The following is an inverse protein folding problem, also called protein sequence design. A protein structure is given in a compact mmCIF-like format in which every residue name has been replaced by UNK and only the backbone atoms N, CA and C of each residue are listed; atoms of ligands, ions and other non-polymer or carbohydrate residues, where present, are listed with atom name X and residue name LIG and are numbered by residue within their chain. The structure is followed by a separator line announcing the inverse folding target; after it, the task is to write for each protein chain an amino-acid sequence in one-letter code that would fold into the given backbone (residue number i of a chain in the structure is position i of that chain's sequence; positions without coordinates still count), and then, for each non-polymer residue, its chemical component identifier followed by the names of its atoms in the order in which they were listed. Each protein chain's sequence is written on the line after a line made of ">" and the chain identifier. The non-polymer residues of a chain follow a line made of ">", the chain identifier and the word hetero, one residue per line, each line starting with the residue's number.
data_IF_809900918588
#
_entry.id   IF_809900918588
#
_cell.length_a   1.000
_cell.length_b   1.000
_cell.length_c   1.000
_cell.angle_alpha   90.00
_cell.angle_beta   90.00
_cell.angle_gamma   90.00
#
_symmetry.space_group_name_H-M   'P 1'
#
loop_
_entity.id
_entity.type
_entity.pdbx_description
1 polymer ?
#
# COMPACT_ATOMS: atom_id res chain seq x y z
N UNK A 1 -13.53 -25.14 32.73
CA UNK A 1 -12.22 -24.17 32.40
C UNK A 1 -12.62 -23.21 30.81
N UNK A 2 -13.37 -22.26 31.00
CA UNK A 2 -12.83 -20.64 32.07
C UNK A 2 -11.33 -20.40 30.93
N UNK A 3 -10.73 -19.52 30.05
CA UNK A 3 -10.91 -18.25 30.56
C UNK A 3 -11.55 -17.43 29.19
N UNK A 4 -12.70 -16.58 29.49
CA UNK A 4 -13.49 -15.23 28.53
C UNK A 4 -12.47 -14.60 29.35
N UNK A 5 -12.08 -13.40 28.33
CA UNK A 5 -11.48 -11.93 28.52
C UNK A 5 -12.61 -10.88 27.76
N UNK A 6 -13.88 -10.03 28.72
CA UNK A 6 -14.52 -9.54 28.52
C UNK A 6 -13.98 -7.97 27.97
N UNK A 7 -14.21 -6.97 26.98
CA UNK A 7 -14.22 -6.36 26.79
C UNK A 7 -15.02 -5.47 27.76
N UNK A 8 -14.51 -4.60 28.36
CA UNK A 8 -14.88 -3.74 29.44
C UNK A 8 -15.00 -1.84 28.97
N UNK A 9 -15.61 -1.49 28.06
CA UNK A 9 -15.88 -0.32 27.65
C UNK A 9 -16.76 0.03 28.60
N UNK A 10 -15.87 1.35 29.70
CA UNK A 10 -16.74 2.27 30.21
C UNK A 10 -16.26 3.86 30.27
N UNK A 11 -17.03 4.88 29.37
CA UNK A 11 -17.13 5.97 29.28
C UNK A 11 -18.06 6.88 30.82
N UNK A 12 -16.79 7.48 31.27
CA UNK A 12 -16.75 8.15 32.50
C UNK A 12 -17.02 9.83 31.93
N UNK A 13 -18.09 10.25 32.44
CA UNK A 13 -17.89 12.44 31.96
C UNK A 13 -17.80 12.31 33.37
N UNK A 14 -16.73 13.58 33.49
CA UNK A 14 -16.36 14.75 34.57
C UNK A 14 -17.32 14.39 36.15
N UNK A 15 -16.26 14.73 36.97
CA UNK A 15 -16.29 15.65 37.97
C UNK A 15 -14.74 16.77 38.53
N UNK A 16 -15.20 17.94 38.35
CA UNK A 16 -13.93 18.69 38.65
C UNK A 16 -13.74 18.75 40.24
N UNK A 17 -12.54 18.48 40.61
CA UNK A 17 -12.54 19.16 42.22
C UNK A 17 -11.01 19.26 42.79
N UNK A 18 -10.29 20.49 42.66
CA UNK A 18 -9.31 20.87 43.66
C UNK A 18 -8.04 20.43 44.22
N UNK A 19 -7.40 21.09 43.61
CA UNK A 19 -5.67 21.36 44.30
C UNK A 19 -4.78 20.36 44.58
N UNK A 20 -3.43 20.82 44.37
CA UNK A 20 -2.22 19.69 44.51
C UNK A 20 -1.35 19.89 43.96
N UNK A 21 -0.35 20.88 44.11
CA UNK A 21 0.49 21.58 43.49
C UNK A 21 1.96 20.22 42.99
N UNK A 22 2.17 20.70 41.94
CA UNK A 22 3.86 19.54 41.49
C UNK A 22 3.25 20.13 39.94
N UNK A 23 4.14 21.55 39.41
CA UNK A 23 4.76 21.29 38.36
C UNK A 23 5.65 20.23 37.97
N UNK A 24 6.24 19.46 37.68
CA UNK A 24 6.30 18.32 36.59
C UNK A 24 5.95 19.14 35.48
N UNK A 25 7.20 19.80 34.89
CA UNK A 25 7.66 20.63 33.57
C UNK A 25 8.03 19.18 32.30
N UNK A 26 6.38 18.48 32.21
CA UNK A 26 6.37 17.41 31.03
C UNK A 26 6.81 18.05 30.11
N UNK A 27 8.20 18.27 29.52
CA UNK A 27 8.98 18.83 28.48
C UNK A 27 8.22 17.75 27.67
N UNK A 28 7.32 18.83 26.74
CA UNK A 28 7.07 17.76 25.38
C UNK A 28 8.03 17.69 24.88
N UNK A 29 7.94 15.67 24.91
CA UNK A 29 8.85 15.33 23.51
C UNK A 29 7.91 15.02 21.99
N UNK A 30 9.21 15.16 20.78
CA UNK A 30 8.16 14.60 19.77
C UNK A 30 8.60 13.13 19.43
N UNK A 31 7.99 12.12 18.85
CA UNK A 31 8.61 10.98 18.26
C UNK A 31 8.21 11.00 16.87
N UNK A 32 9.33 10.68 15.91
CA UNK A 32 9.70 10.08 14.69
C UNK A 32 9.99 8.79 14.93
N UNK A 33 9.71 7.93 13.06
CA UNK A 33 9.77 6.82 13.11
C UNK A 33 10.83 6.96 11.91
N UNK A 34 12.44 6.14 12.69
CA UNK A 34 13.21 5.76 10.94
C UNK A 34 13.07 4.72 10.29
N UNK A 35 12.64 4.92 9.12
CA UNK A 35 12.08 3.61 8.04
C UNK A 35 12.61 3.15 6.50
N UNK A 36 13.01 1.88 6.51
CA UNK A 36 13.26 1.59 5.50
C UNK A 36 12.25 0.21 5.85
N UNK A 37 11.27 -0.40 5.96
CA UNK A 37 11.17 -1.04 7.47
C UNK A 37 11.20 -0.24 8.75
N UNK A 38 10.94 -0.21 10.00
CA UNK A 38 11.16 -0.14 11.00
C UNK A 38 12.45 -0.48 11.33
N UNK A 39 13.13 0.64 11.44
CA UNK A 39 15.12 0.45 11.64
C UNK A 39 15.50 0.50 12.82
N UNK A 40 15.64 -0.71 13.37
CA UNK A 40 16.14 -0.86 15.32
C UNK A 40 17.72 -0.67 15.09
N UNK A 41 17.88 -0.16 16.33
CA UNK A 41 19.40 0.30 16.93
C UNK A 41 20.36 1.08 15.88
N UNK A 42 20.00 1.99 15.38
CA UNK A 42 20.44 2.96 14.78
C UNK A 42 20.94 4.34 15.68
N UNK A 43 22.01 5.19 15.91
CA UNK A 43 22.20 5.66 16.46
C UNK A 43 21.48 7.33 16.88
N UNK A 44 21.19 7.79 17.28
CA UNK A 44 20.83 9.22 16.95
C UNK A 44 21.35 10.36 17.78
N UNK A 45 21.44 11.75 17.52
CA UNK A 45 21.28 13.06 18.54
C UNK A 45 20.96 13.92 17.72
N UNK A 46 20.18 14.29 19.73
CA UNK A 46 18.97 15.43 18.85
C UNK A 46 19.58 17.03 19.47
N UNK A 47 20.29 17.19 18.33
CA UNK A 47 21.62 17.96 18.45
C UNK A 47 21.02 19.19 19.19
N UNK A 48 19.75 19.86 19.44
CA UNK A 48 19.70 21.42 19.88
C UNK A 48 19.26 20.91 20.91
N UNK A 49 18.76 20.30 21.80
CA UNK A 49 18.16 19.60 23.12
C UNK A 49 19.72 19.41 23.70
N UNK A 50 20.65 19.05 22.87
CA UNK A 50 22.39 18.62 23.50
C UNK A 50 22.26 16.83 24.26
N UNK A 51 21.09 16.25 23.63
CA UNK A 51 20.91 14.38 24.17
C UNK A 51 21.41 14.04 23.28
N UNK A 52 22.37 12.97 23.76
CA UNK A 52 23.21 12.46 22.36
C UNK A 52 23.19 10.72 23.04
N UNK A 53 23.68 10.02 21.58
CA UNK A 53 23.64 8.52 22.16
C UNK A 53 23.02 7.68 22.42
N UNK A 54 21.76 8.04 21.90
CA UNK A 54 20.40 7.53 21.54
C UNK A 54 20.54 6.03 20.40
N UNK A 55 19.48 5.45 20.77
CA UNK A 55 19.44 4.10 19.77
C UNK A 55 17.84 4.17 19.14
N UNK A 56 17.41 3.90 17.80
CA UNK A 56 16.21 3.91 17.57
C UNK A 56 15.70 2.32 17.95
N UNK A 57 14.22 2.79 18.51
CA UNK A 57 13.72 1.78 18.68
C UNK A 57 13.31 0.39 17.86
N UNK A 58 12.82 -0.65 18.01
CA UNK A 58 12.23 -1.86 17.08
C UNK A 58 11.18 -1.53 16.38
N UNK A 59 10.45 -0.42 16.44
CA UNK A 59 9.41 -0.24 15.77
C UNK A 59 10.42 1.31 14.85
N UNK A 60 11.46 1.62 15.27
CA UNK A 60 12.12 2.88 14.71
C UNK A 60 11.79 3.77 15.18
N UNK A 61 11.34 4.09 16.29
CA UNK A 61 11.12 4.83 16.95
C UNK A 61 12.50 5.60 17.60
N UNK A 62 12.53 7.05 16.96
CA UNK A 62 13.19 8.33 17.85
C UNK A 62 12.75 9.36 18.37
N UNK A 63 13.39 10.16 19.48
CA UNK A 63 12.05 10.93 20.63
C UNK A 63 13.18 12.14 20.80
N UNK A 64 13.09 13.31 20.32
CA UNK A 64 13.81 14.75 20.77
C UNK A 64 12.57 15.48 21.51
N UNK A 65 13.24 16.30 22.26
CA UNK A 65 12.29 17.80 22.68
C UNK A 65 11.96 18.68 21.79
N UNK A 66 13.31 18.85 20.83
CA UNK A 66 13.31 19.76 19.51
C UNK A 66 13.88 19.38 18.55
N UNK A 67 13.18 18.98 17.26
CA UNK A 67 13.64 18.22 15.94
C UNK A 67 14.31 19.25 15.10
N UNK A 68 14.66 20.38 15.38
CA UNK A 68 15.90 20.80 15.20
C UNK A 68 17.53 20.64 14.68
N UNK A 69 17.22 19.70 13.92
CA UNK A 69 18.71 18.85 13.72
C UNK A 69 18.27 17.52 14.93
N UNK A 70 18.30 16.61 13.78
CA UNK A 70 18.46 14.76 14.33
C UNK A 70 19.58 14.63 13.93
N UNK A 71 20.40 14.10 14.39
CA UNK A 71 21.84 13.59 13.31
C UNK A 71 21.81 12.05 13.70
N UNK A 72 21.69 11.01 12.60
CA UNK A 72 21.72 9.69 12.70
C UNK A 72 22.77 9.33 12.14
N UNK A 73 23.53 8.14 12.98
CA UNK A 73 24.72 7.20 12.72
C UNK A 73 24.57 5.78 12.92
N UNK A 74 25.22 5.32 12.39
CA UNK A 74 25.69 3.83 12.68
C UNK A 74 27.52 3.79 13.45
N UNK A 75 27.12 4.02 15.27
CA UNK A 75 28.45 4.14 15.53
C UNK A 75 28.90 5.60 15.58
N UNK A 76 30.03 5.06 14.49
CA UNK A 76 30.99 6.79 14.63
C UNK A 76 30.45 7.30 12.99
N UNK A 77 30.04 6.20 12.05
CA UNK A 77 29.33 6.63 10.83
C UNK A 77 28.22 7.68 10.96
N UNK A 78 28.30 9.24 10.30
CA UNK A 78 27.09 9.90 10.09
C UNK A 78 26.11 9.28 8.98
N UNK A 79 25.11 8.64 8.75
CA UNK A 79 24.45 8.21 7.91
C UNK A 79 23.82 10.09 7.47
N UNK A 80 23.71 10.92 8.51
CA UNK A 80 23.49 12.33 7.79
C UNK A 80 22.15 12.85 8.63
N UNK A 81 21.70 14.42 8.61
CA UNK A 81 20.73 14.69 9.13
C UNK A 81 19.44 15.54 8.93
N UNK A 82 18.25 15.16 9.78
CA UNK A 82 17.29 15.87 9.25
C UNK A 82 17.03 17.04 10.04
N UNK A 83 16.43 18.46 9.81
CA UNK A 83 16.11 19.66 9.91
C UNK A 83 14.81 19.73 10.57
N UNK A 84 13.87 18.72 10.21
CA UNK A 84 12.46 19.33 10.94
C UNK A 84 12.20 17.85 10.51
N UNK A 85 10.93 16.89 11.75
CA UNK A 85 10.16 16.02 11.33
C UNK A 85 9.44 16.45 10.42
N UNK A 86 9.23 15.13 9.01
CA UNK A 86 8.20 15.02 8.28
C UNK A 86 6.50 15.44 8.90
N UNK A 87 5.84 15.62 8.13
CA UNK A 87 4.66 15.53 8.71
C UNK A 87 3.72 14.53 8.81
N UNK A 88 4.19 13.48 8.19
CA UNK A 88 3.49 11.97 8.67
C UNK A 88 4.25 11.58 9.61
N UNK A 89 5.61 12.29 10.20
CA UNK A 89 5.70 11.56 11.14
C UNK A 89 7.30 10.38 10.81
N UNK A 90 7.21 10.27 9.77
CA UNK A 90 8.62 9.25 9.21
C UNK A 90 9.24 9.91 8.43
N UNK A 91 10.83 9.37 8.65
CA UNK A 91 12.08 9.22 8.31
C UNK A 91 12.76 8.52 7.42
N UNK A 92 12.78 9.19 5.81
CA UNK A 92 13.23 8.00 5.16
C UNK A 92 14.42 8.06 4.76
N UNK A 93 15.36 7.39 4.00
CA UNK A 93 16.77 7.51 3.52
C UNK A 93 16.73 8.65 2.75
N UNK A 94 15.43 8.88 1.56
CA UNK A 94 15.68 10.75 1.39
C UNK A 94 15.51 11.18 2.12
N UNK A 95 15.06 11.13 2.93
CA UNK A 95 14.70 12.82 3.89
C UNK A 95 16.30 12.78 4.67
N UNK A 96 16.99 11.81 5.03
CA UNK A 96 18.21 12.21 5.60
C UNK A 96 19.13 12.29 4.65
N UNK A 97 19.55 12.18 3.18
CA UNK A 97 20.10 12.57 2.86
C UNK A 97 19.47 13.85 1.81
N UNK A 98 18.43 14.39 2.00
CA UNK A 98 17.75 15.87 1.79
C UNK A 98 17.19 15.87 -0.12
N UNK A 99 16.83 14.76 -0.60
CA UNK A 99 16.17 14.85 -1.63
C UNK A 99 14.62 14.37 -1.30
N UNK A 100 14.10 14.69 -2.39
CA UNK A 100 12.48 14.39 -2.62
C UNK A 100 12.79 12.81 -2.75
N UNK A 101 11.26 12.04 -1.99
CA UNK A 101 11.01 10.92 -1.48
C UNK A 101 10.83 9.79 -2.92
N UNK A 102 10.48 10.37 -4.08
CA UNK A 102 10.02 9.90 -5.51
C UNK A 102 11.50 9.44 -5.95
N UNK A 103 12.96 9.82 -5.81
CA UNK A 103 14.31 9.87 -5.99
C UNK A 103 14.83 8.83 -5.58
N UNK A 104 13.99 7.50 -5.15
CA UNK A 104 14.49 6.46 -4.82
C UNK A 104 15.67 6.07 -5.87
N UNK A 105 16.18 6.16 -7.23
CA UNK A 105 16.91 5.66 -7.85
C UNK A 105 18.19 6.65 -7.13
N UNK A 106 18.05 8.09 -6.81
CA UNK A 106 19.32 8.73 -6.25
C UNK A 106 20.38 7.62 -5.40
N UNK A 107 21.61 7.91 -6.25
CA UNK A 107 22.78 7.35 -5.36
C UNK A 107 23.23 6.90 -4.27
N UNK A 108 23.00 7.90 -3.66
CA UNK A 108 23.20 7.82 -2.10
C UNK A 108 21.78 7.45 -1.40
N UNK A 109 21.04 7.94 -1.80
CA UNK A 109 19.40 7.28 -1.35
C UNK A 109 20.16 5.31 -1.77
N UNK A 110 19.96 5.25 -2.21
CA UNK A 110 20.05 3.50 -3.36
C UNK A 110 20.91 2.78 -2.37
N UNK A 111 22.41 3.56 -2.28
CA UNK A 111 23.50 3.08 -1.05
C UNK A 111 22.89 3.24 0.04
N UNK A 112 22.51 4.28 0.81
CA UNK A 112 21.98 4.20 2.14
C UNK A 112 20.93 2.74 2.16
N UNK A 113 19.89 3.02 1.50
CA UNK A 113 19.07 1.70 1.91
C UNK A 113 19.87 0.14 1.50
N UNK A 114 20.81 0.18 0.54
CA UNK A 114 21.50 -1.10 0.44
C UNK A 114 22.58 -1.49 1.95
N UNK A 115 22.76 -0.66 2.45
CA UNK A 115 23.12 -0.38 3.69
C UNK A 115 22.42 -0.91 4.84
N UNK A 116 21.50 -0.19 4.84
CA UNK A 116 20.98 -0.50 6.03
C UNK A 116 19.91 -1.68 6.24
N UNK A 117 19.87 -2.31 5.01
CA UNK A 117 18.48 -3.83 4.64
C UNK A 117 20.02 -4.54 4.54
N UNK A 118 20.89 -4.20 4.25
CA UNK A 118 22.03 -5.53 3.96
C UNK A 118 22.73 -5.54 5.41
N UNK A 119 22.47 -4.85 6.70
CA UNK A 119 22.60 -4.97 8.14
C UNK A 119 21.99 -5.92 9.30
N UNK A 120 20.30 -6.13 8.51
CA UNK A 120 19.31 -6.65 9.19
C UNK A 120 19.68 -8.08 9.46
N UNK A 121 19.77 -8.33 10.71
CA UNK A 121 20.43 -10.10 11.36
C UNK A 121 19.94 -10.79 11.26
N UNK A 122 18.41 -11.21 10.78
CA UNK A 122 17.96 -12.20 10.05
C UNK A 122 17.18 -12.59 8.38
N UNK A 123 17.82 -11.38 7.96
CA UNK A 123 17.68 -10.99 6.39
C UNK A 123 16.05 -11.06 6.52
N UNK A 124 15.47 -10.89 6.83
CA UNK A 124 13.96 -10.85 6.54
C UNK A 124 13.10 -9.27 6.90
N UNK A 125 13.56 -8.80 6.10
CA UNK A 125 12.90 -7.19 6.41
C UNK A 125 11.57 -7.18 6.61
N UNK A 126 10.51 -7.91 6.02
CA UNK A 126 9.29 -8.18 6.90
C UNK A 126 8.69 -7.79 8.56
N UNK A 127 9.98 -7.99 9.25
CA UNK A 127 10.09 -7.99 10.76
C UNK A 127 10.80 -6.49 11.01
N UNK A 128 10.65 -5.54 10.26
CA UNK A 128 11.67 -4.45 10.78
C UNK A 128 13.67 -4.93 10.15
N UNK A 129 13.70 -4.11 10.00
CA UNK A 129 15.53 -3.79 10.12
C UNK A 129 16.09 -3.69 11.52
N UNK A 130 16.87 -4.71 12.22
CA UNK A 130 17.77 -5.12 13.01
C UNK A 130 18.76 -5.06 12.72
N UNK A 131 19.78 -3.96 13.21
CA UNK A 131 20.84 -4.15 13.30
C UNK A 131 21.58 -4.18 14.44
N UNK A 132 22.70 -5.49 14.19
CA UNK A 132 23.42 -5.97 15.50
C UNK A 132 24.69 -4.77 16.52
N UNK A 133 24.44 -5.26 17.35
CA UNK A 133 25.74 -4.34 18.19
C UNK A 133 27.12 -4.79 17.41
N UNK A 134 27.22 -6.42 16.71
CA UNK A 134 28.44 -6.50 16.21
C UNK A 134 28.58 -5.64 14.84
N UNK A 135 28.04 -5.60 13.82
CA UNK A 135 27.65 -4.92 13.12
C UNK A 135 27.84 -3.47 12.89
N UNK A 136 27.33 -2.87 13.32
CA UNK A 136 27.09 -1.63 14.08
C UNK A 136 28.60 -1.13 14.71
N UNK A 137 29.09 -1.84 15.45
CA UNK A 137 30.59 -1.54 16.30
C UNK A 137 31.66 -1.60 15.36
N UNK A 138 31.47 -2.64 14.05
CA UNK A 138 32.34 -2.61 12.92
C UNK A 138 32.21 -1.74 11.97
N UNK A 139 31.61 -0.73 12.40
CA UNK A 139 31.68 0.76 11.69
C UNK A 139 32.32 1.75 12.42
N UNK A 140 33.39 1.69 12.67
CA UNK A 140 34.01 2.63 13.53
C UNK A 140 34.43 3.97 12.87
N UNK A 141 33.92 4.50 11.48
CA UNK A 141 35.07 5.89 10.77
C UNK A 141 33.72 6.96 11.25
N UNK A 142 34.81 7.54 11.97
CA UNK A 142 33.97 9.67 12.34
C UNK A 142 34.43 9.67 10.66
N UNK A 143 33.41 9.62 9.82
CA UNK A 143 33.09 10.68 8.84
C UNK A 143 31.57 10.53 8.23
N UNK A 144 31.27 11.13 7.19
CA UNK A 144 29.65 10.99 6.40
C UNK A 144 29.44 9.91 5.72
N UNK A 145 28.43 9.15 5.58
CA UNK A 145 28.30 7.90 4.54
C UNK A 145 28.45 8.67 3.15
N UNK A 146 28.72 7.73 2.58
CA UNK A 146 28.85 8.17 0.96
C UNK A 146 28.77 7.08 0.30
N UNK A 147 27.82 7.13 -1.10
CA UNK A 147 27.68 5.62 -2.04
C UNK A 147 29.38 4.95 -2.15
N UNK A 148 29.96 6.11 -2.14
CA UNK A 148 31.06 5.64 -2.86
C UNK A 148 31.58 4.53 -1.41
N UNK A 149 31.51 4.59 -0.38
CA UNK A 149 32.50 4.28 0.84
C UNK A 149 31.55 2.69 0.79
N UNK A 150 29.91 2.48 0.21
CA UNK A 150 29.30 1.39 0.40
C UNK A 150 30.21 -0.03 0.20
N UNK A 151 31.21 -0.13 -0.61
CA UNK A 151 31.51 -1.51 -0.80
C UNK A 151 32.59 -2.05 0.78
N UNK A 152 33.23 -0.53 1.16
CA UNK A 152 34.31 -0.66 2.23
C UNK A 152 33.27 -0.97 3.63
N UNK A 153 31.85 -0.11 3.65
CA UNK A 153 31.36 -0.65 4.76
C UNK A 153 30.49 -2.11 5.11
N UNK A 154 30.64 -2.46 3.77
CA UNK A 154 29.69 -3.65 3.97
C UNK A 154 30.73 -5.20 4.36
N UNK A 155 32.37 -4.38 3.58
CA UNK A 155 33.37 -5.55 3.66
C UNK A 155 33.89 -5.70 5.14
N UNK A 156 33.52 -4.03 5.74
CA UNK A 156 33.79 -4.39 7.67
C UNK A 156 32.94 -4.55 8.41
N UNK A 157 31.64 -4.43 8.32
CA UNK A 157 30.17 -5.20 8.79
C UNK A 157 30.34 -6.66 8.36
N UNK A 158 31.14 -6.98 7.37
CA UNK A 158 31.04 -8.28 7.02
C UNK A 158 29.61 -9.42 6.14
N UNK A 159 28.94 -8.00 6.00
CA UNK A 159 27.49 -8.39 4.92
C UNK A 159 27.77 -8.51 3.96
N UNK A 160 26.89 -9.13 3.29
CA UNK A 160 26.26 -9.31 1.93
C UNK A 160 25.67 -8.84 1.30
N UNK A 161 25.86 -7.18 0.69
CA UNK A 161 25.15 -6.58 -0.27
C UNK A 161 23.61 -7.00 -1.06
N UNK A 162 22.93 -6.54 -0.99
CA UNK A 162 21.51 -6.62 -1.34
C UNK A 162 21.99 -5.89 -2.64
N UNK A 163 20.87 -6.11 -3.44
CA UNK A 163 21.53 -5.69 -4.89
C UNK A 163 20.63 -4.56 -5.21
N UNK A 164 21.31 -3.35 -5.80
CA UNK A 164 20.30 -2.26 -5.88
C UNK A 164 18.74 -2.22 -6.24
N UNK A 165 17.92 -2.90 -6.85
CA UNK A 165 17.12 -3.33 -7.57
C UNK A 165 16.30 -3.18 -6.25
N UNK A 166 16.92 -4.63 -5.36
CA UNK A 166 15.73 -5.57 -4.51
C UNK A 166 16.14 -3.97 -3.18
N UNK A 167 17.13 -3.44 -3.31
CA UNK A 167 17.28 -1.98 -1.78
C UNK A 167 15.99 -1.54 -2.60
N UNK A 168 16.33 -1.11 -3.93
CA UNK A 168 15.25 0.18 -4.09
C UNK A 168 13.47 -0.10 -3.93
N UNK A 169 13.51 -1.89 -4.38
CA UNK A 169 12.29 -2.25 -4.69
C UNK A 169 11.57 -2.02 -3.21
N UNK A 170 11.94 -2.24 -2.21
CA UNK A 170 12.05 -2.55 -0.76
C UNK A 170 11.70 -1.10 0.33
N UNK A 171 12.37 -0.30 -0.32
CA UNK A 171 12.63 1.40 -0.28
C UNK A 171 10.70 2.07 -0.46
N UNK A 172 10.40 1.00 -1.48
CA UNK A 172 9.50 1.81 -2.43
C UNK A 172 8.29 1.52 -1.68
N UNK A 173 8.12 0.12 -1.41
CA UNK A 173 7.24 -0.80 -0.84
C UNK A 173 7.10 -0.24 0.27
N UNK A 174 8.09 -0.03 1.44
CA UNK A 174 7.76 0.68 2.45
C UNK A 174 7.25 2.28 2.51
N UNK A 175 7.78 3.07 1.33
CA UNK A 175 7.06 4.36 1.24
C UNK A 175 5.64 4.24 0.62
N UNK A 176 5.24 3.15 -0.04
CA UNK A 176 4.07 3.44 -0.46
C UNK A 176 2.94 2.73 0.59
N UNK A 177 3.15 1.68 1.53
CA UNK A 177 2.83 1.05 2.31
C UNK A 177 2.61 2.28 3.90
N UNK A 178 3.50 3.43 4.15
CA UNK A 178 3.19 4.74 4.54
C UNK A 178 2.20 5.99 4.46
N UNK A 179 2.16 5.90 2.95
CA UNK A 179 1.59 6.70 2.77
C UNK A 179 -0.31 5.92 2.27
N UNK A 180 -0.19 4.59 2.07
CA UNK A 180 -1.55 4.25 2.59
C UNK A 180 -2.01 4.42 3.68
N UNK A 181 -0.85 3.86 5.16
CA UNK A 181 -1.72 3.75 5.65
C UNK A 181 -1.76 4.90 7.03
N UNK A 182 -1.21 6.35 6.25
CA UNK A 182 -1.58 7.78 6.95
C UNK A 182 -2.74 8.34 5.71
N UNK A 183 -3.38 7.55 5.07
CA UNK A 183 -5.21 7.83 4.71
C UNK A 183 -4.63 8.53 3.44
N UNK A 184 -3.57 8.38 2.71
CA UNK A 184 -2.96 8.96 1.11
C UNK A 184 -3.93 7.59 -0.18
N UNK A 185 -3.86 8.07 -0.92
CA UNK A 185 -4.19 7.29 -1.92
C UNK A 185 -2.74 6.69 -2.67
N UNK A 186 -2.87 5.66 -3.60
CA UNK A 186 -1.51 5.10 -4.27
C UNK A 186 -0.69 5.99 -4.89
N UNK A 187 0.34 5.62 -4.57
CA UNK A 187 1.17 7.16 -4.85
C UNK A 187 2.03 6.39 -6.58
N UNK A 188 1.69 6.40 -7.65
CA UNK A 188 2.35 5.79 -8.91
C UNK A 188 3.75 6.51 -9.10
N UNK A 189 3.69 7.67 -8.86
CA UNK A 189 5.04 8.45 -9.51
C UNK A 189 6.18 7.72 -8.77
N UNK A 190 6.19 6.63 -7.86
CA UNK A 190 7.18 6.51 -7.24
C UNK A 190 7.69 5.13 -7.96
N UNK A 191 7.05 4.86 -9.09
CA UNK A 191 7.32 4.09 -9.90
C UNK A 191 7.87 3.94 -11.54
N UNK A 192 8.63 3.57 -12.06
CA UNK A 192 9.46 4.11 -13.20
C UNK A 192 8.22 3.67 -14.20
N UNK A 193 8.36 4.77 -15.24
CA UNK A 193 7.42 4.56 -16.44
C UNK A 193 8.37 3.03 -17.04
N UNK A 194 7.06 1.68 -17.53
CA UNK A 194 7.59 1.09 -17.69
C UNK A 194 7.53 0.90 -19.19
N UNK A 195 7.85 -0.02 -20.32
CA UNK A 195 8.42 -0.07 -21.51
C UNK A 195 7.08 -0.90 -22.15
N UNK A 196 6.00 -0.54 -22.17
CA UNK A 196 4.82 -1.41 -22.42
C UNK A 196 4.51 -1.97 -23.85
N UNK A 197 4.16 -3.43 -24.44
CA UNK A 197 3.83 -3.93 -25.51
C UNK A 197 2.44 -3.45 -25.79
N UNK A 198 1.97 -3.83 -27.01
CA UNK A 198 0.11 -3.58 -27.32
C UNK A 198 -0.71 -4.20 -26.28
N UNK A 199 -0.37 -5.66 -25.95
CA UNK A 199 -1.19 -6.48 -25.36
C UNK A 199 -1.30 -5.64 -23.77
N UNK A 200 -0.14 -5.20 -23.38
CA UNK A 200 -0.10 -4.68 -21.70
C UNK A 200 -1.13 -3.36 -21.83
N UNK A 201 -0.80 -2.55 -22.96
CA UNK A 201 -1.77 -1.31 -22.95
C UNK A 201 -3.50 -2.00 -23.51
N UNK A 202 -3.68 -3.12 -24.14
CA UNK A 202 -4.94 -3.66 -24.23
C UNK A 202 -5.81 -3.53 -22.86
N UNK A 203 -5.10 -4.30 -22.02
CA UNK A 203 -4.94 -4.81 -20.46
C UNK A 203 -5.70 -3.75 -19.37
N UNK A 204 -4.43 -2.75 -19.79
CA UNK A 204 -5.30 -1.37 -19.04
C UNK A 204 -6.65 -0.62 -19.71
N UNK A 205 -6.44 -0.61 -20.60
CA UNK A 205 -8.19 -0.43 -20.88
C UNK A 205 -9.70 -1.14 -20.97
N UNK A 206 -8.85 -2.16 -20.71
CA UNK A 206 -9.71 -3.35 -20.13
C UNK A 206 -9.82 -3.32 -18.89
N UNK A 207 -8.90 -3.36 -17.77
CA UNK A 207 -9.23 -3.04 -16.46
C UNK A 207 -9.50 -2.20 -16.01
N UNK A 208 -9.52 -1.12 -16.81
CA UNK A 208 -10.30 0.48 -16.52
C UNK A 208 -12.03 0.45 -16.49
N UNK A 209 -12.25 -0.54 -17.77
CA UNK A 209 -13.82 -0.81 -18.25
C UNK A 209 -14.53 -1.81 -17.05
N UNK A 210 -13.54 -2.75 -16.14
CA UNK A 210 -14.12 -4.24 -15.49
C UNK A 210 -14.11 -3.21 -13.81
N UNK A 211 -13.03 -2.12 -13.77
CA UNK A 211 -13.51 -1.32 -12.69
C UNK A 211 -15.00 -0.50 -12.45
N UNK A 212 -14.82 0.36 -13.61
CA UNK A 212 -16.38 0.59 -14.01
C UNK A 212 -17.51 0.07 -14.09
N UNK A 213 -17.38 -1.20 -14.53
CA UNK A 213 -18.35 -2.55 -14.58
C UNK A 213 -18.84 -2.60 -12.90
N UNK A 214 -17.62 -3.11 -12.05
CA UNK A 214 -18.15 -3.18 -10.64
C UNK A 214 -18.64 -2.37 -10.01
N UNK A 215 -18.52 -0.95 -9.89
CA UNK A 215 -18.71 0.23 -9.76
C UNK A 215 -20.01 0.67 -10.11
N UNK A 216 -20.49 0.68 -11.36
CA UNK A 216 -21.89 0.67 -12.14
C UNK A 216 -22.65 -0.06 -11.89
N UNK A 217 -22.50 -1.90 -11.61
CA UNK A 217 -23.40 -2.51 -11.43
C UNK A 217 -23.76 -2.22 -9.90
N UNK A 218 -22.88 -2.47 -8.91
CA UNK A 218 -23.37 -2.27 -7.56
C UNK A 218 -23.77 -0.75 -7.31
N UNK A 219 -23.91 0.14 -8.13
CA UNK A 219 -24.71 1.30 -8.03
C UNK A 219 -25.94 1.25 -8.09
N UNK A 220 -26.29 0.73 -9.44
CA UNK A 220 -27.73 -0.34 -10.15
C UNK A 220 -28.14 -0.88 -9.15
N UNK A 221 -27.48 -1.80 -8.98
CA UNK A 221 -28.26 -3.03 -7.86
C UNK A 221 -28.65 -2.31 -6.26
N UNK A 222 -27.52 -1.19 -5.57
CA UNK A 222 -28.07 -0.38 -4.84
C UNK A 222 -29.43 -0.15 -4.79
N UNK A 223 -29.82 1.04 -5.84
CA UNK A 223 -30.71 1.84 -6.33
C UNK A 223 -32.02 0.67 -6.26
N UNK A 224 -32.10 -0.66 -6.29
CA UNK A 224 -32.76 -1.90 -5.98
C UNK A 224 -32.92 -2.36 -4.85
N UNK A 225 -32.37 -3.03 -4.09
CA UNK A 225 -31.42 -3.09 -2.87
C UNK A 225 -30.62 -2.63 -2.31
N UNK A 226 -30.90 -1.29 -1.53
CA UNK A 226 -30.22 -1.15 -0.66
C UNK A 226 -29.29 -1.60 0.29
N UNK A 227 -27.88 -1.59 0.30
CA UNK A 227 -27.28 -2.32 0.94
C UNK A 227 -25.82 -1.93 1.24
N UNK A 228 -25.14 -1.93 2.49
CA UNK A 228 -24.13 -0.66 2.57
C UNK A 228 -23.26 -1.28 2.02
N UNK A 229 -22.58 -2.59 1.77
CA UNK A 229 -21.91 -3.13 1.11
C UNK A 229 -21.88 -3.21 -0.62
N UNK A 230 -22.93 -2.40 -1.28
CA UNK A 230 -22.83 -2.50 -2.60
C UNK A 230 -22.22 -0.90 -2.69
N UNK A 231 -23.02 0.01 -1.67
CA UNK A 231 -22.76 1.36 -1.66
C UNK A 231 -21.42 1.75 -1.89
N UNK A 232 -21.01 0.90 -0.45
CA UNK A 232 -19.50 1.51 -0.04
C UNK A 232 -18.34 1.05 -0.85
N UNK A 233 -18.37 -0.11 -1.87
CA UNK A 233 -17.40 -0.88 -2.21
C UNK A 233 -17.65 0.22 -3.67
N UNK A 234 -18.66 0.32 -3.87
CA UNK A 234 -18.79 1.41 -5.67
C UNK A 234 -18.45 2.81 -5.26
N UNK A 235 -18.38 3.50 -3.84
CA UNK A 235 -18.54 5.11 -3.93
C UNK A 235 -17.30 5.30 -3.64
N UNK A 236 -16.67 4.19 -2.51
CA UNK A 236 -15.28 4.14 -2.05
C UNK A 236 -14.27 3.74 -2.92
N UNK A 237 -14.53 2.35 -3.27
CA UNK A 237 -13.35 1.70 -3.43
C UNK A 237 -13.36 1.47 -5.10
N UNK A 238 -14.41 1.05 -5.74
CA UNK A 238 -14.13 1.05 -7.11
C UNK A 238 -14.17 2.39 -7.88
N UNK A 239 -14.45 3.25 -7.36
CA UNK A 239 -14.28 4.88 -7.85
C UNK A 239 -12.80 4.88 -7.12
N UNK A 240 -12.28 4.70 -6.53
CA UNK A 240 -10.74 4.91 -6.25
C UNK A 240 -9.73 3.93 -7.24
N UNK A 241 -10.08 2.33 -7.64
CA UNK A 241 -9.72 1.65 -8.50
C UNK A 241 -9.55 2.29 -9.88
N UNK A 242 -10.88 2.20 -9.86
CA UNK A 242 -10.83 3.40 -11.89
C UNK A 242 -10.35 4.30 -11.87
N UNK A 243 -10.33 4.94 -10.44
CA UNK A 243 -9.23 6.48 -11.11
C UNK A 243 -7.76 6.03 -11.18
N UNK A 244 -6.91 5.05 -10.50
CA UNK A 244 -5.81 4.31 -10.46
C UNK A 244 -5.52 4.17 -11.51
N UNK A 245 -6.50 2.73 -12.25
CA UNK A 245 -6.07 2.86 -13.82
C UNK A 245 -6.37 3.74 -14.68
N UNK A 246 -7.15 4.87 -14.40
CA UNK A 246 -7.21 6.49 -15.21
C UNK A 246 -5.57 6.99 -14.93
N UNK A 247 -4.92 6.89 -13.88
CA UNK A 247 -3.76 7.62 -14.16
C UNK A 247 -2.69 6.26 -15.07
N UNK A 248 -2.72 5.13 -14.91
CA UNK A 248 -2.20 4.25 -16.26
C UNK A 248 -2.35 5.09 -17.53
N UNK A 249 -4.01 4.91 -17.89
CA UNK A 249 -4.15 5.33 -18.88
C UNK A 249 -3.79 6.63 -20.02
N UNK A 250 -3.38 7.70 -18.00
CA UNK A 250 -3.07 9.01 -18.62
C UNK A 250 -0.89 8.76 -18.91
N UNK A 251 -0.55 7.86 -17.87
CA UNK A 251 0.72 7.72 -17.72
C UNK A 251 1.08 7.55 -19.39
N UNK A 252 0.41 6.66 -20.03
CA UNK A 252 0.87 5.78 -21.34
C UNK A 252 0.23 6.65 -22.20
N UNK A 253 0.16 7.75 -22.23
CA UNK A 253 -0.77 8.24 -23.48
C UNK A 253 -1.81 7.47 -24.15
N UNK A 254 -2.48 6.18 -23.59
CA UNK A 254 -3.58 5.42 -24.18
C UNK A 254 -4.53 6.19 -24.27
N UNK A 255 -4.22 6.85 -25.62
CA UNK A 255 -5.64 7.24 -26.99
C UNK A 255 -5.87 5.94 -27.31
N UNK A 256 -7.22 5.55 -26.49
CA UNK A 256 -7.52 4.14 -27.36
C UNK A 256 -7.43 3.90 -28.56
N UNK A 257 -7.44 4.91 -29.52
CA UNK A 257 -7.40 4.73 -30.99
C UNK A 257 -6.29 3.81 -31.51
N UNK A 258 -5.43 3.48 -30.75
CA UNK A 258 -4.41 2.39 -31.36
C UNK A 258 -4.60 1.13 -30.85
N UNK A 259 -5.66 0.58 -30.73
CA UNK A 259 -6.20 -0.81 -30.27
C UNK A 259 -7.04 -1.06 -31.87
N UNK A 260 -6.77 -1.45 -32.84
CA UNK A 260 -7.32 -2.45 -33.89
C UNK A 260 -8.87 -3.01 -34.13
N UNK A 261 -8.90 -3.55 -33.25
CA UNK A 261 -10.38 -4.09 -32.90
C UNK A 261 -11.23 -3.32 -32.04
N UNK A 262 -10.56 -2.25 -31.88
CA UNK A 262 -11.75 -1.82 -30.69
C UNK A 262 -11.63 -0.16 -31.54
N UNK A 263 -13.53 0.25 -32.20
CA UNK A 263 -14.05 0.98 -32.41
C UNK A 263 -14.40 2.24 -32.40
N UNK A 264 -13.70 2.46 -31.16
CA UNK A 264 -14.44 3.77 -30.17
C UNK A 264 -13.01 4.33 -29.48
N UNK A 265 -12.97 5.95 -29.50
CA UNK A 265 -12.24 6.70 -29.25
C UNK A 265 -12.56 6.37 -27.87
N UNK A 266 -10.79 6.44 -27.37
CA UNK A 266 -10.78 6.92 -25.88
C UNK A 266 -9.63 7.34 -25.43
N UNK A 267 -10.09 8.73 -25.79
CA UNK A 267 -9.60 10.32 -25.06
C UNK A 267 -9.95 9.95 -23.59
N UNK A 268 -9.40 10.56 -22.58
CA UNK A 268 -10.17 10.91 -20.64
C UNK A 268 -11.61 10.98 -21.23
N UNK A 269 -12.08 12.07 -22.16
CA UNK A 269 -13.07 13.01 -21.87
C UNK A 269 -13.99 12.09 -22.72
N UNK A 270 -13.78 10.90 -23.50
CA UNK A 270 -14.65 9.76 -24.06
C UNK A 270 -15.08 8.48 -22.87
N UNK A 271 -13.90 8.27 -21.82
CA UNK A 271 -14.12 7.25 -21.19
C UNK A 271 -15.02 8.16 -19.88
N UNK A 272 -15.11 9.08 -19.68
CA UNK A 272 -15.98 9.62 -18.92
C UNK A 272 -17.53 9.94 -19.19
N UNK A 273 -17.44 10.29 -20.16
CA UNK A 273 -18.74 10.24 -21.41
C UNK A 273 -19.95 8.65 -20.88
N UNK A 274 -18.86 7.94 -20.84
CA UNK A 274 -20.35 6.25 -21.19
C UNK A 274 -20.81 6.60 -19.75
N UNK A 275 -22.33 6.60 -20.31
CA UNK A 275 -23.32 6.40 -19.29
C UNK A 275 -23.25 5.35 -18.61
N UNK A 276 -23.81 5.63 -17.31
CA UNK A 276 -23.72 4.37 -16.42
C UNK A 276 -24.43 3.11 -16.98
N UNK A 277 -23.34 1.85 -16.31
CA UNK A 277 -23.82 0.71 -17.10
C UNK A 277 -23.50 0.47 -18.69
N UNK A 278 -22.92 1.43 -19.39
CA UNK A 278 -22.46 1.23 -20.56
C UNK A 278 -21.02 1.10 -20.43
N UNK A 279 -20.29 0.60 -21.88
CA UNK A 279 -18.97 -0.01 -21.92
C UNK A 279 -18.44 0.31 -23.19
N UNK A 280 -17.22 0.63 -23.70
CA UNK A 280 -16.80 0.48 -25.19
C UNK A 280 -16.15 -0.82 -25.09
N UNK A 281 -16.36 -1.42 -24.48
CA UNK A 281 -15.42 -3.20 -24.68
C UNK A 281 -17.17 -3.83 -24.95
N UNK A 282 -17.17 -4.92 -26.22
CA UNK A 282 -18.73 -5.40 -25.92
C UNK A 282 -18.67 -6.64 -24.89
N UNK A 283 -17.60 -6.92 -24.42
CA UNK A 283 -16.97 -8.39 -23.25
C UNK A 283 -17.76 -7.90 -22.31
N UNK A 284 -17.32 -6.52 -21.88
CA UNK A 284 -17.60 -5.92 -20.37
C UNK A 284 -19.29 -5.82 -20.61
N UNK A 285 -19.57 -5.20 -21.49
CA UNK A 285 -20.95 -4.55 -21.96
C UNK A 285 -21.75 -6.36 -21.64
N UNK A 286 -21.71 -7.33 -22.52
CA UNK A 286 -22.18 -8.94 -22.32
C UNK A 286 -21.98 -8.78 -21.02
N UNK A 287 -21.47 -9.26 -20.30
CA UNK A 287 -21.35 -9.54 -18.49
C UNK A 287 -21.90 -8.44 -17.87
N UNK A 288 -22.36 -7.07 -18.03
CA UNK A 288 -23.06 -6.48 -17.22
C UNK A 288 -24.31 -6.46 -17.42
N UNK A 289 -24.50 -6.85 -18.48
CA UNK A 289 -25.96 -7.08 -19.00
C UNK A 289 -25.88 -8.58 -17.96
N UNK A 290 -25.36 -9.80 -17.99
CA UNK A 290 -25.41 -10.88 -17.93
C UNK A 290 -25.64 -10.80 -16.43
N UNK A 291 -24.60 -10.32 -15.43
CA UNK A 291 -24.66 -9.62 -13.55
C UNK A 291 -26.21 -8.89 -13.63
N UNK A 292 -26.67 -7.89 -14.42
CA UNK A 292 -27.41 -7.30 -13.74
C UNK A 292 -28.75 -7.65 -13.52
N UNK A 293 -28.70 -8.73 -14.93
CA UNK A 293 -30.01 -9.81 -15.08
C UNK A 293 -30.53 -10.39 -14.14
N UNK A 294 -28.85 -11.21 -13.69
CA UNK A 294 -29.02 -11.97 -12.35
C UNK A 294 -29.13 -11.32 -10.92
N UNK A 295 -28.67 -10.63 -10.66
CA UNK A 295 -28.53 -9.43 -9.34
C UNK A 295 -29.79 -8.43 -9.00
N UNK A 296 -30.41 -8.07 -10.15
CA UNK A 296 -31.70 -7.55 -10.09
C UNK A 296 -33.05 -8.50 -9.53
N UNK A 297 -33.10 -9.88 -9.60
CA UNK A 297 -33.87 -11.09 -9.10
C UNK A 297 -34.33 -10.77 -7.49
N UNK A 298 -33.04 -10.67 -6.80
CA UNK A 298 -33.33 -10.81 -5.15
C UNK A 298 -32.06 -9.72 -4.67
N UNK A 299 -32.57 -9.17 -3.62
CA UNK A 299 -31.25 -8.51 -2.89
C UNK A 299 -30.35 -9.88 -2.35
N UNK A 300 -30.42 -11.36 -2.18
CA UNK A 300 -29.76 -12.14 -2.28
C UNK A 300 -28.75 -12.49 -3.79
N UNK A 301 -29.40 -12.31 -4.32
CA UNK A 301 -28.90 -12.47 -5.75
C UNK A 301 -27.66 -11.19 -6.60
N UNK A 302 -28.24 -10.13 -5.51
CA UNK A 302 -27.11 -8.68 -5.74
C UNK A 302 -25.93 -9.28 -5.31
N UNK A 303 -26.05 -9.32 -3.85
CA UNK A 303 -24.12 -9.90 -3.01
C UNK A 303 -23.75 -10.98 -3.58
N UNK A 304 -24.60 -12.00 -4.67
CA UNK A 304 -24.12 -13.10 -4.73
C UNK A 304 -23.23 -12.39 -6.27
N UNK A 305 -23.76 -11.45 -7.22
CA UNK A 305 -22.98 -11.34 -8.06
C UNK A 305 -22.01 -10.15 -7.70
N UNK A 306 -22.16 -9.55 -6.40
CA UNK A 306 -20.89 -8.98 -6.03
C UNK A 306 -19.61 -10.21 -5.48
N UNK A 307 -20.20 -10.83 -5.17
CA UNK A 307 -19.02 -12.36 -5.05
C UNK A 307 -18.38 -12.24 -6.28
N UNK A 308 -19.41 -12.63 -7.20
CA UNK A 308 -18.87 -13.04 -8.92
C UNK A 308 -18.13 -11.92 -9.18
N UNK A 309 -18.20 -10.82 -9.42
CA UNK A 309 -17.42 -9.81 -9.55
C UNK A 309 -16.24 -10.08 -9.11
N UNK A 310 -15.93 -10.50 -7.71
CA UNK A 310 -14.82 -10.20 -7.02
C UNK A 310 -13.74 -10.96 -7.56
N UNK A 311 -14.58 -12.45 -7.32
CA UNK A 311 -13.51 -13.56 -8.05
C UNK A 311 -13.05 -13.32 -9.50
N UNK A 312 -14.26 -12.58 -10.38
CA UNK A 312 -13.77 -12.79 -12.15
C UNK A 312 -12.66 -11.61 -11.39
N UNK A 313 -12.34 -10.24 -11.39
CA UNK A 313 -11.18 -9.66 -11.61
C UNK A 313 -10.29 -10.20 -10.47
N UNK A 314 -10.17 -10.95 -9.41
CA UNK A 314 -9.23 -11.38 -9.27
C UNK A 314 -8.14 -11.99 -9.95
N UNK A 315 -9.11 -13.39 -10.51
CA UNK A 315 -8.34 -13.90 -11.50
C UNK A 315 -7.34 -13.32 -12.66
N UNK A 316 -8.76 -12.05 -13.45
CA UNK A 316 -7.69 -11.69 -14.52
C UNK A 316 -6.71 -10.76 -13.89
N UNK A 317 -6.82 -9.74 -12.73
CA UNK A 317 -5.47 -9.23 -12.21
C UNK A 317 -4.34 -10.23 -11.73
N UNK A 318 -4.71 -11.73 -11.14
CA UNK A 318 -3.76 -12.75 -10.96
C UNK A 318 -2.95 -12.91 -12.19
N UNK A 319 -3.53 -13.40 -13.61
CA UNK A 319 -3.21 -13.48 -15.15
C UNK A 319 -2.27 -12.22 -15.28
N UNK A 320 -2.96 -10.51 -14.66
CA UNK A 320 -2.10 -9.67 -15.57
C UNK A 320 -1.41 -9.22 -14.70
N UNK A 321 -1.13 -9.41 -13.83
CA UNK A 321 0.43 -9.48 -12.74
C UNK A 321 1.73 -10.29 -13.01
N UNK A 322 1.34 -11.48 -13.81
CA UNK A 322 1.88 -12.24 -13.78
C UNK A 322 2.66 -12.23 -15.41
N UNK A 323 2.05 -11.51 -16.57
CA UNK A 323 2.17 -10.86 -17.24
C UNK A 323 3.23 -9.80 -17.39
N UNK A 324 2.64 -8.60 -16.51
CA UNK A 324 3.79 -7.34 -16.34
C UNK A 324 4.58 -7.99 -15.49
N UNK A 325 4.86 -9.02 -15.05
CA UNK A 325 6.32 -9.71 -14.22
C UNK A 325 7.27 -10.01 -15.41
N UNK A 326 6.72 -10.54 -16.15
CA UNK A 326 7.49 -10.87 -17.04
C UNK A 326 7.87 -10.15 -18.22
N UNK A 327 7.50 -9.05 -18.66
CA UNK A 327 8.30 -7.94 -19.42
C UNK A 327 8.89 -7.04 -18.17
N UNK A 328 9.46 -7.08 -16.97
CA UNK A 328 9.58 -5.91 -15.62
C UNK A 328 8.47 -5.05 -16.05
N UNK A 329 7.51 -4.46 -15.81
CA UNK A 329 6.66 -3.43 -15.89
C UNK A 329 6.05 -3.90 -15.02
N UNK A 330 6.54 -2.90 -13.76
CA UNK A 330 6.92 -2.72 -11.83
C UNK A 330 5.77 -2.21 -11.61
N UNK A 331 5.30 -0.89 -12.53
CA UNK A 331 4.04 0.35 -12.25
C UNK A 331 2.79 -0.53 -12.49
N UNK A 332 2.83 -1.30 -13.30
CA UNK A 332 1.13 -2.43 -14.08
C UNK A 332 1.42 -3.58 -12.36
N UNK A 333 2.50 -4.03 -12.41
CA UNK A 333 2.54 -5.17 -11.15
C UNK A 333 2.27 -4.73 -10.16
N UNK A 334 2.58 -3.56 -9.72
CA UNK A 334 2.56 -2.70 -8.20
C UNK A 334 0.79 -1.89 -8.43
N UNK A 335 -0.03 -1.80 -9.42
CA UNK A 335 -1.69 -1.28 -9.59
C UNK A 335 -2.09 -2.19 -9.42
N UNK A 336 -1.96 -3.28 -10.34
CA UNK A 336 -2.77 -4.50 -10.24
C UNK A 336 -3.01 -5.75 -8.96
N UNK A 337 -1.61 -5.47 -8.11
CA UNK A 337 -1.36 -5.98 -7.08
C UNK A 337 -2.51 -5.34 -5.94
N UNK A 338 -2.54 -4.04 -6.51
CA UNK A 338 -3.51 -2.76 -5.71
C UNK A 338 -4.81 -2.94 -5.92
N UNK A 339 -5.35 -3.41 -6.91
CA UNK A 339 -6.19 -3.15 -6.98
C UNK A 339 -6.87 -4.73 -6.44
N UNK A 340 -6.39 -5.97 -6.75
CA UNK A 340 -6.58 -7.33 -6.29
C UNK A 340 -6.61 -7.10 -4.82
N UNK A 341 -5.76 -6.41 -4.34
CA UNK A 341 -5.75 -6.57 -2.41
C UNK A 341 -7.12 -5.77 -1.96
N UNK A 342 -7.70 -5.05 -2.77
CA UNK A 342 -8.80 -4.28 -2.74
C UNK A 342 -10.29 -5.32 -2.77
N UNK A 343 -10.44 -5.85 -4.04
CA UNK A 343 -11.01 -7.04 -4.22
C UNK A 343 -10.90 -8.26 -3.43
N UNK A 344 -9.44 -8.33 -2.82
CA UNK A 344 -10.11 -9.38 -1.61
C UNK A 344 -10.76 -9.34 -0.60
N UNK A 345 -10.65 -7.74 -0.12
CA UNK A 345 -11.51 -7.18 0.78
C UNK A 345 -13.00 -6.78 0.27
N UNK A 346 -13.35 -6.90 -0.80
CA UNK A 346 -14.70 -6.39 -1.31
C UNK A 346 -15.13 -7.83 -1.00
N UNK A 347 -14.73 -9.31 -1.63
CA UNK A 347 -14.92 -10.69 -1.62
C UNK A 347 -15.65 -11.10 -0.10
N UNK A 348 -14.55 -10.47 0.73
CA UNK A 348 -14.78 -10.96 2.16
C UNK A 348 -16.28 -9.94 2.68
N UNK A 349 -16.42 -8.76 2.01
CA UNK A 349 -17.23 -7.99 2.18
C UNK A 349 -19.07 -8.25 2.07
N UNK A 350 -19.04 -8.68 0.64
CA UNK A 350 -19.97 -9.58 -0.05
C UNK A 350 -20.42 -10.82 0.82
N UNK A 351 -19.48 -11.46 1.23
CA UNK A 351 -19.62 -13.06 1.92
C UNK A 351 -19.90 -12.46 3.39
N UNK A 352 -19.74 -11.72 3.65
CA UNK A 352 -20.26 -11.02 5.36
C UNK A 352 -21.74 -10.73 5.12
N UNK A 353 -21.86 -10.34 4.00
CA UNK A 353 -23.49 -8.89 3.68
C UNK A 353 -24.14 -10.79 3.80
N UNK A 354 -24.10 -11.60 2.87
CA UNK A 354 -24.42 -13.00 2.34
C UNK A 354 -24.75 -13.47 4.03
N UNK A 355 -23.82 -14.20 4.61
CA UNK A 355 -23.97 -14.25 6.21
C UNK A 355 -25.18 -13.35 7.15
N UNK A 356 -25.12 -11.92 6.85
CA UNK A 356 -26.16 -11.09 7.21
C UNK A 356 -27.58 -11.56 6.76
N UNK A 357 -27.78 -11.70 5.61
CA UNK A 357 -28.94 -12.37 5.45
C UNK A 357 -29.40 -13.89 5.96
N UNK A 358 -28.22 -14.36 6.80
CA UNK A 358 -28.74 -15.35 6.76
C UNK A 358 -28.69 -16.79 5.62
N UNK A 359 -27.29 -16.38 5.04
CA UNK A 359 -26.38 -17.19 3.94
C UNK A 359 -25.47 -17.76 4.49
N UNK A 360 -25.38 -18.98 5.24
CA UNK A 360 -24.40 -19.28 5.99
C UNK A 360 -22.93 -19.85 5.50
N UNK A 361 -23.02 -20.16 4.39
CA UNK A 361 -21.79 -20.24 3.59
C UNK A 361 -21.22 -18.93 2.75
N UNK A 362 -21.60 -17.85 2.95
CA UNK A 362 -21.49 -16.52 2.50
C UNK A 362 -21.54 -16.94 1.04
N UNK A 363 -20.00 -16.47 0.42
CA UNK A 363 -19.70 -16.51 -1.42
C UNK A 363 -19.53 -18.16 -1.29
N UNK A 364 -19.66 -18.93 -0.45
CA UNK A 364 -19.28 -20.03 -0.85
C UNK A 364 -21.17 -20.88 -1.37
N UNK A 365 -21.59 -20.12 -1.20
CA UNK A 365 -23.24 -20.82 -1.66
C UNK A 365 -23.36 -20.55 -3.33
N UNK A 366 -22.41 -20.13 -3.70
CA UNK A 366 -22.49 -19.86 -5.08
C UNK A 366 -21.81 -21.36 -5.84
N UNK A 367 -21.22 -21.73 -4.76
CA UNK A 367 -20.15 -23.28 -5.36
C UNK A 367 -19.58 -22.95 -6.56
N UNK A 368 -19.48 -23.75 -8.27
CA UNK A 368 -19.06 -23.69 -9.29
C UNK A 368 -20.01 -23.23 -10.44
N UNK A 369 -19.91 -22.42 -11.28
CA UNK A 369 -20.41 -21.86 -12.07
C UNK A 369 -19.48 -21.76 -13.60
N UNK A 370 -19.97 -22.41 -14.56
CA UNK A 370 -19.47 -22.42 -16.00
C UNK A 370 -17.57 -22.64 -15.32
N UNK A 371 -17.60 -23.67 -14.50
CA UNK A 371 -15.79 -23.65 -14.31
C UNK A 371 -15.31 -23.04 -13.38
N UNK A 372 -15.46 -21.55 -13.04
CA UNK A 372 -14.98 -20.88 -12.07
C UNK A 372 -15.98 -21.07 -10.59
N UNK A 373 -14.71 -21.78 -9.74
CA UNK A 373 -15.22 -21.47 -7.96
C UNK A 373 -15.24 -20.13 -7.79
N UNK A 374 -16.11 -20.04 -6.68
CA UNK A 374 -16.69 -18.66 -5.93
C UNK A 374 -16.25 -19.09 -4.47
N UNK A 375 -15.73 -20.12 -3.88
CA UNK A 375 -15.79 -20.56 -2.82
C UNK A 375 -14.17 -20.31 -2.53
N UNK A 376 -13.72 -19.23 -2.18
CA UNK A 376 -12.22 -18.90 -1.90
C UNK A 376 -12.01 -18.90 -0.09
N UNK A 377 -11.73 -19.71 0.63
CA UNK A 377 -11.80 -19.22 1.99
C UNK A 377 -10.15 -19.07 1.93
N UNK A 378 -9.18 -19.21 0.94
CA UNK A 378 -7.68 -19.04 1.24
C UNK A 378 -7.41 -17.89 0.89
N UNK A 379 -8.06 -16.50 0.12
CA UNK A 379 -7.97 -15.32 0.06
C UNK A 379 -7.73 -14.42 1.49
N UNK A 380 -6.45 -14.03 1.30
CA UNK A 380 -6.35 -12.78 2.63
C UNK A 380 -7.80 -11.97 3.08
N UNK A 381 -7.51 -12.39 4.26
CA UNK A 381 -9.01 -11.72 4.71
C UNK A 381 -8.64 -10.28 5.95
N UNK A 382 -7.47 -9.67 6.13
CA UNK A 382 -6.69 -9.03 6.34
C UNK A 382 -5.17 -8.50 5.56
N UNK A 383 -5.79 -7.55 4.34
CA UNK A 383 -4.60 -6.34 3.74
C UNK A 383 -4.86 -5.44 4.72
N UNK A 384 -3.85 -4.75 5.13
CA UNK A 384 -3.61 -3.47 5.92
C UNK A 384 -4.71 -2.12 5.54
N UNK A 385 -5.45 -2.33 6.29
CA UNK A 385 -6.45 -1.18 6.28
C UNK A 385 -5.96 -0.87 8.17
N UNK A 386 -5.49 0.17 8.77
CA UNK A 386 -5.13 0.86 9.66
C UNK A 386 -6.29 1.60 9.67
N UNK A 387 -7.45 1.40 10.82
CA UNK A 387 -8.64 2.13 10.88
C UNK A 387 -8.39 3.45 10.63
#
# INVERSE_FOLDING_TARGET
>A
MIRKYLIGSTLAVLLLAGCGGGSSDTVSSTTGYLVDSAVENVDYDCIADGDYNKTTGADGAFTCQNMHQVRFRLSYLVLGDISALPADGYVFPQDIIGVARDQIENEEVTAMAQLLQSLDEDANLTNGIQISEEAKRALVEDANFTASDLDFYALRAAIQLRTQTEAQEHLRETLQEVILSTGNSFDLSLYPESNLTDAQKYTIAFMWNEEKLAKDLYLALNSIYPTQQLENIATRSETKHQALVEELVQRYDLNITNLIDYSEHYSEEELRAFEPGQFGIQAVQDLYDALYSIGSQSQQDALEVGCMVEVTDINDLNEEIAIAEEVNASDLVAVFSHLRDGSYNHYWAFDTGLKNLGITEGCCALGTIDGINYCHPEYPQNSHIPQ
#
